data_IF_208387494945
#
_entry.id   IF_208387494945
#
_cell.length_a   1.000
_cell.length_b   1.000
_cell.length_c   1.000
_cell.angle_alpha   90.00
_cell.angle_beta   90.00
_cell.angle_gamma   90.00
#
_symmetry.space_group_name_H-M   'P 1'
#
loop_
_entity.id
_entity.type
_entity.pdbx_description
1 polymer ?
#
# COMPACT_ATOMS: atom_id res chain seq x y z
N UNK A 1 -9.15 -1.26 7.85
CA UNK A 1 -8.45 -2.29 8.40
C UNK A 1 -8.91 -3.64 8.55
N UNK A 2 -10.20 -3.60 7.80
CA UNK A 2 -10.57 -5.14 7.45
C UNK A 2 -12.09 -4.40 6.43
N UNK A 3 -12.38 -5.56 5.78
CA UNK A 3 -13.49 -5.41 4.20
C UNK A 3 -14.95 -5.65 5.20
N UNK A 4 -14.79 -6.77 6.04
CA UNK A 4 -15.87 -7.03 7.11
C UNK A 4 -17.00 -5.82 7.78
N UNK A 5 -18.21 -5.44 7.43
CA UNK A 5 -18.52 -4.60 8.79
C UNK A 5 -18.68 -5.14 9.77
N UNK A 6 -18.85 -6.48 9.99
CA UNK A 6 -19.13 -7.36 11.17
C UNK A 6 -17.70 -6.93 12.08
N UNK A 7 -16.63 -7.02 11.42
CA UNK A 7 -15.37 -6.83 12.35
C UNK A 7 -14.94 -5.99 11.97
N UNK A 8 -15.15 -4.53 11.29
CA UNK A 8 -14.82 -2.96 11.39
C UNK A 8 -15.69 -2.55 12.66
N UNK A 9 -17.06 -2.80 12.74
CA UNK A 9 -17.61 -2.82 14.14
C UNK A 9 -16.79 -3.08 15.83
N UNK A 10 -16.94 -4.11 15.14
CA UNK A 10 -15.89 -4.92 16.68
C UNK A 10 -14.55 -4.98 16.71
N UNK A 11 -13.70 -3.62 15.76
CA UNK A 11 -12.61 -2.84 16.31
C UNK A 11 -13.40 -1.68 16.49
N UNK A 12 -14.30 -1.21 16.93
CA UNK A 12 -14.82 -0.24 16.52
C UNK A 12 -14.55 1.24 15.57
N UNK A 13 -14.57 0.62 14.48
CA UNK A 13 -14.83 1.68 13.42
C UNK A 13 -16.15 2.02 13.29
N UNK A 14 -16.75 3.51 12.78
CA UNK A 14 -17.64 3.57 12.57
C UNK A 14 -17.85 3.83 10.93
N UNK A 15 -17.50 3.54 10.37
CA UNK A 15 -17.92 3.38 8.65
C UNK A 15 -17.64 2.22 8.41
N UNK A 16 -18.60 1.65 6.79
CA UNK A 16 -18.97 0.64 6.62
C UNK A 16 -17.79 0.36 5.19
N UNK A 17 -17.93 -0.80 5.11
CA UNK A 17 -17.28 -1.19 3.68
C UNK A 17 -17.41 -0.22 2.24
N UNK A 18 -18.60 -0.42 2.18
CA UNK A 18 -19.35 0.58 1.27
C UNK A 18 -19.67 2.20 1.36
N UNK A 19 -19.68 2.56 2.31
CA UNK A 19 -18.77 3.82 2.48
C UNK A 19 -17.42 4.58 1.80
N UNK A 20 -16.64 3.76 1.95
CA UNK A 20 -15.26 3.76 1.85
C UNK A 20 -15.08 3.86 0.58
N UNK A 21 -15.51 2.55 -0.01
CA UNK A 21 -15.63 1.91 -1.21
C UNK A 21 -16.47 3.62 -2.21
N UNK A 22 -16.93 3.68 -2.00
CA UNK A 22 -18.00 5.14 -2.05
C UNK A 22 -16.96 6.40 -2.30
N UNK A 23 -15.91 6.72 -1.00
CA UNK A 23 -15.20 7.27 -0.93
C UNK A 23 -13.93 7.53 -1.84
N UNK A 24 -13.50 5.84 -2.09
CA UNK A 24 -12.21 5.97 -3.24
C UNK A 24 -13.04 6.05 -4.78
N UNK A 25 -14.21 5.94 -4.70
CA UNK A 25 -15.07 6.60 -6.02
C UNK A 25 -14.78 7.62 -6.05
N UNK A 26 -15.17 8.71 -5.42
CA UNK A 26 -15.25 9.89 -5.27
C UNK A 26 -13.97 10.83 -5.61
N UNK A 27 -12.62 10.08 -4.71
CA UNK A 27 -11.27 10.52 -4.94
C UNK A 27 -10.80 10.13 -6.25
N UNK A 28 -11.17 8.89 -6.71
CA UNK A 28 -10.92 8.69 -8.17
C UNK A 28 -11.73 9.16 -9.66
N UNK A 29 -12.46 9.62 -8.97
CA UNK A 29 -13.37 10.80 -10.28
C UNK A 29 -12.68 12.04 -10.11
N UNK A 30 -12.25 12.47 -8.85
CA UNK A 30 -11.50 14.15 -8.83
C UNK A 30 -10.09 13.80 -8.98
N UNK A 31 -9.58 12.78 -8.95
CA UNK A 31 -7.97 12.67 -8.71
C UNK A 31 -7.94 11.30 -9.59
N UNK A 32 -7.59 10.91 -10.64
CA UNK A 32 -7.51 9.47 -11.12
C UNK A 32 -6.37 8.75 -11.06
N UNK A 33 -5.34 9.98 -11.24
CA UNK A 33 -3.79 9.54 -10.40
C UNK A 33 -3.49 9.09 -9.03
N UNK A 34 -4.66 9.03 -8.31
CA UNK A 34 -3.91 9.48 -6.82
C UNK A 34 -3.44 7.91 -6.61
N UNK A 35 -2.61 7.67 -5.87
CA UNK A 35 -2.08 6.81 -4.99
C UNK A 35 -3.11 6.30 -3.91
N UNK A 36 -3.66 5.54 -3.65
CA UNK A 36 -3.72 5.04 -2.35
C UNK A 36 -3.07 4.10 -1.56
N UNK A 37 -2.91 3.96 -0.08
CA UNK A 37 -2.64 3.45 0.58
C UNK A 37 -3.33 2.88 2.03
N UNK A 38 -3.11 2.06 2.74
CA UNK A 38 -4.12 1.42 3.77
C UNK A 38 -3.08 0.24 4.49
N UNK A 39 -4.14 0.31 5.39
CA UNK A 39 -3.62 -0.95 6.78
C UNK A 39 -4.71 -1.80 6.92
N UNK A 40 -4.01 -2.88 7.40
CA UNK A 40 -4.91 -4.27 7.40
C UNK A 40 -4.85 -4.96 8.49
N UNK A 41 -6.16 -5.35 9.13
CA UNK A 41 -5.53 -6.74 10.35
C UNK A 41 -6.31 -7.74 10.04
N UNK A 42 -5.61 -8.97 9.70
CA UNK A 42 -5.91 -10.15 9.59
C UNK A 42 -6.12 -10.88 10.95
N UNK A 43 -6.84 -11.76 11.12
CA UNK A 43 -6.99 -12.86 12.59
C UNK A 43 -7.42 -11.91 13.75
N UNK A 44 -8.15 -10.90 13.62
CA UNK A 44 -9.08 -9.83 14.93
C UNK A 44 -9.98 -11.37 15.14
N UNK A 45 -9.83 -10.55 16.65
CA UNK A 45 -10.65 -12.11 17.13
C UNK A 45 -12.33 -12.29 17.16
N UNK A 46 -12.84 -13.77 16.47
CA UNK A 46 -14.04 -13.48 15.66
C UNK A 46 -14.13 -13.67 14.34
N UNK A 47 -12.64 -13.57 14.07
CA UNK A 47 -13.07 -12.72 12.34
C UNK A 47 -13.62 -14.45 12.16
N UNK A 48 -13.84 -14.79 10.78
CA UNK A 48 -14.32 -15.48 9.90
C UNK A 48 -13.59 -16.09 9.00
N UNK A 49 -13.33 -16.77 7.95
CA UNK A 49 -12.95 -17.01 6.81
C UNK A 49 -13.81 -16.14 5.54
N UNK A 50 -15.14 -15.89 6.24
CA UNK A 50 -15.91 -14.91 5.03
C UNK A 50 -16.09 -13.89 5.36
N UNK A 51 -15.59 -12.99 6.26
CA UNK A 51 -15.46 -11.82 6.74
C UNK A 51 -13.59 -11.90 6.40
N UNK A 52 -12.63 -12.59 6.23
CA UNK A 52 -11.50 -12.49 5.66
C UNK A 52 -11.34 -12.28 4.18
N UNK A 53 -12.90 -13.00 3.48
CA UNK A 53 -12.91 -12.95 2.17
C UNK A 53 -13.58 -11.61 1.59
N UNK A 54 -14.21 -11.12 2.40
CA UNK A 54 -14.54 -10.04 2.16
C UNK A 54 -13.43 -8.75 2.66
N UNK A 55 -12.64 -8.51 3.31
CA UNK A 55 -11.77 -7.96 2.92
C UNK A 55 -10.41 -8.27 1.69
N UNK A 56 -10.56 -9.21 1.33
CA UNK A 56 -9.60 -9.47 -0.17
C UNK A 56 -10.56 -9.26 -1.37
N UNK A 57 -11.81 -8.98 -0.73
CA UNK A 57 -12.52 -8.53 -2.21
C UNK A 57 -12.64 -6.63 -2.19
N UNK A 58 -12.57 -6.37 -1.01
CA UNK A 58 -12.36 -4.83 -0.90
C UNK A 58 -11.26 -4.59 -1.61
N UNK A 59 -9.77 -5.32 -1.37
CA UNK A 59 -8.49 -4.76 -1.23
C UNK A 59 -8.38 -5.02 -3.08
N UNK A 60 -9.20 -5.94 -3.48
CA UNK A 60 -9.08 -6.40 -5.23
C UNK A 60 -10.03 -4.77 -5.89
N UNK A 61 -11.12 -4.43 -5.32
CA UNK A 61 -11.93 -3.49 -5.71
C UNK A 61 -11.53 -1.88 -5.91
N UNK A 62 -10.31 -1.91 -4.55
CA UNK A 62 -9.94 -0.70 -4.82
C UNK A 62 -8.40 -0.70 -5.22
N UNK A 63 -7.64 -1.75 -5.24
CA UNK A 63 -6.12 -1.36 -6.21
C UNK A 63 -5.39 -0.57 -5.45
N UNK A 64 -4.85 -1.30 -3.90
CA UNK A 64 -3.34 -0.29 -3.31
C UNK A 64 -2.79 -0.41 -4.16
N UNK A 65 -1.95 1.09 -4.10
CA UNK A 65 -0.58 1.69 -4.51
C UNK A 65 0.45 1.04 -3.95
N UNK A 66 0.05 1.09 -1.99
CA UNK A 66 0.69 0.41 -0.94
C UNK A 66 -0.18 0.00 -0.07
N UNK A 67 -0.18 -1.50 0.85
CA UNK A 67 -1.01 -1.50 2.04
C UNK A 67 0.52 -2.19 2.70
N UNK A 68 -0.44 -1.79 3.80
CA UNK A 68 0.44 -2.78 5.18
C UNK A 68 -0.98 -3.57 5.90
N UNK A 69 0.06 -5.03 6.06
CA UNK A 69 -0.70 -6.06 6.80
C UNK A 69 -0.02 -6.51 7.89
N UNK A 70 -1.28 -6.67 8.58
CA UNK A 70 -0.88 -7.62 9.83
C UNK A 70 -1.38 -8.36 10.97
N UNK A 71 -1.00 -9.76 10.91
CA UNK A 71 -1.66 -10.24 11.80
C UNK A 71 -2.24 -9.57 13.05
N UNK A 72 -3.85 -10.00 13.93
CA UNK A 72 -3.59 -9.13 15.00
C UNK A 72 -2.59 -9.85 15.87
N UNK A 73 -2.30 -8.83 16.89
CA UNK A 73 -1.95 -9.22 18.30
C UNK A 73 -2.64 -8.42 19.28
N UNK A 74 -2.54 -9.16 20.29
CA UNK A 74 -3.32 -9.20 21.89
C UNK A 74 -2.78 -8.15 22.40
N UNK A 75 -3.43 -6.61 22.76
CA UNK A 75 -3.11 -5.62 23.05
C UNK A 75 -3.45 -5.22 24.81
N UNK A 76 -2.77 -5.25 25.80
CA UNK A 76 -3.34 -5.95 27.30
C UNK A 76 -4.29 -4.53 27.83
N UNK A 77 -5.33 -4.37 28.47
CA UNK A 77 -6.42 -3.37 28.61
C UNK A 77 -7.17 -3.43 27.31
N UNK A 78 -7.07 -3.64 26.56
CA UNK A 78 -8.34 -3.76 25.16
C UNK A 78 -9.34 -4.51 25.45
N UNK A 79 -10.53 -4.54 25.27
CA UNK A 79 -11.71 -5.10 25.13
C UNK A 79 -11.34 -6.47 24.00
N UNK A 80 -10.56 -6.74 23.38
CA UNK A 80 -10.72 -7.71 22.15
C UNK A 80 -9.27 -8.65 22.66
N UNK A 81 -8.88 -7.96 23.37
CA UNK A 81 -7.64 -9.02 24.23
C UNK A 81 -7.87 -10.15 25.26
N UNK A 82 -9.16 -9.98 25.64
CA UNK A 82 -10.26 -11.20 26.40
C UNK A 82 -10.69 -11.92 25.37
N UNK A 83 -11.04 -11.84 24.23
CA UNK A 83 -11.65 -12.31 23.40
C UNK A 83 -10.90 -13.97 22.83
N UNK A 84 -11.54 -14.52 22.49
CA UNK A 84 -11.15 -15.82 21.56
C UNK A 84 -10.31 -15.54 20.55
N UNK A 85 -8.77 -15.70 20.24
CA UNK A 85 -8.56 -15.56 19.06
C UNK A 85 -8.40 -16.30 18.15
N UNK A 86 -8.36 -16.06 16.80
CA UNK A 86 -8.33 -16.64 15.49
C UNK A 86 -6.90 -18.09 15.90
N UNK A 87 -7.19 -19.02 15.41
CA UNK A 87 -5.73 -20.43 14.90
C UNK A 87 -4.66 -19.39 14.95
N UNK A 88 -3.39 -19.48 15.42
CA UNK A 88 -1.97 -18.92 14.60
C UNK A 88 -1.78 -18.97 13.16
N UNK A 89 -2.24 -20.51 12.72
CA UNK A 89 -1.70 -21.16 11.72
C UNK A 89 -3.06 -20.64 10.63
N UNK A 90 -4.32 -20.03 10.89
CA UNK A 90 -4.95 -19.51 10.09
C UNK A 90 -5.12 -17.93 9.84
N UNK A 91 -4.61 -17.43 11.00
CA UNK A 91 -3.54 -15.98 10.98
C UNK A 91 -2.64 -15.89 10.11
N UNK A 92 -1.67 -16.72 10.15
CA UNK A 92 -0.26 -16.61 9.27
C UNK A 92 -1.20 -17.41 7.68
N UNK A 93 -1.76 -17.75 7.36
CA UNK A 93 -2.31 -18.23 5.65
C UNK A 93 -2.78 -17.52 5.20
N UNK A 94 -4.12 -16.83 6.36
CA UNK A 94 -4.59 -15.26 5.82
C UNK A 94 -3.58 -14.39 5.77
N UNK A 95 -2.52 -14.06 6.44
CA UNK A 95 -1.74 -13.22 6.55
C UNK A 95 -1.13 -13.09 4.73
N UNK A 96 -0.76 -14.65 4.84
CA UNK A 96 -0.04 -14.73 3.10
C UNK A 96 -0.60 -14.20 1.81
N UNK A 97 -2.19 -14.90 2.36
CA UNK A 97 -2.81 -14.76 0.87
C UNK A 97 -3.05 -12.80 0.99
N UNK A 98 -3.18 -12.43 1.33
CA UNK A 98 -3.45 -10.78 1.60
C UNK A 98 -2.10 -10.48 0.92
N UNK A 99 -1.04 -10.33 1.94
CA UNK A 99 0.86 -9.72 1.41
C UNK A 99 0.32 -10.61 -0.11
N UNK A 100 0.27 -11.49 -0.78
CA UNK A 100 0.25 -12.55 -1.90
C UNK A 100 -0.52 -11.19 -3.08
N UNK A 101 -1.78 -10.64 -2.59
CA UNK A 101 -2.19 -9.68 -3.59
C UNK A 101 -2.32 -8.29 -3.37
N UNK A 102 -1.83 -8.03 -2.01
CA UNK A 102 -1.13 -6.47 -2.06
C UNK A 102 0.31 -6.42 -2.92
N UNK A 103 1.08 -6.99 -2.73
CA UNK A 103 2.38 -7.15 -3.36
C UNK A 103 2.22 -7.32 -4.80
N UNK A 104 1.26 -7.56 -5.81
CA UNK A 104 0.74 -8.14 -6.60
C UNK A 104 -0.01 -6.70 -7.00
N UNK A 105 -0.78 -5.89 -6.52
CA UNK A 105 -1.11 -4.66 -7.27
C UNK A 105 0.02 -3.45 -6.68
N UNK A 106 0.75 -3.12 -5.22
CA UNK A 106 1.85 -2.79 -5.50
C UNK A 106 3.21 -2.91 -6.48
N UNK A 107 3.43 -4.10 -7.36
CA UNK A 107 4.09 -4.60 -8.33
C UNK A 107 3.22 -4.14 -9.78
N UNK A 108 1.80 -3.98 -10.04
CA UNK A 108 1.18 -3.46 -11.07
C UNK A 108 1.37 -1.90 -11.29
N UNK A 109 1.07 -0.93 -9.80
CA UNK A 109 0.99 0.09 -9.42
C UNK A 109 2.31 0.84 -10.14
N UNK A 110 3.59 0.21 -9.63
CA UNK A 110 4.92 0.77 -10.04
C UNK A 110 4.99 0.15 -11.46
N UNK A 111 4.95 -0.79 -12.22
CA UNK A 111 5.17 -1.03 -13.87
C UNK A 111 3.96 0.06 -14.34
N UNK A 112 2.83 0.16 -13.93
CA UNK A 112 2.28 1.26 -14.86
C UNK A 112 2.69 2.52 -14.64
N UNK A 113 3.85 2.62 -14.02
CA UNK A 113 4.90 4.44 -13.86
C UNK A 113 5.71 4.46 -14.83
N UNK A 114 6.14 3.33 -15.39
CA UNK A 114 7.01 2.96 -16.65
C UNK A 114 6.60 4.21 -17.99
N UNK A 115 7.51 4.79 -18.52
CA UNK A 115 7.02 5.71 -19.48
C UNK A 115 6.61 7.40 -19.08
N UNK A 116 6.05 7.52 -17.31
CA UNK A 116 5.38 8.56 -17.12
C UNK A 116 6.56 9.77 -16.81
N UNK A 117 6.41 10.59 -16.80
CA UNK A 117 7.28 11.92 -17.24
C UNK A 117 6.64 12.44 -15.60
N UNK A 118 7.42 13.51 -14.37
CA UNK A 118 7.22 13.79 -13.46
C UNK A 118 8.16 14.71 -12.45
N UNK A 119 8.11 15.32 -12.12
CA UNK A 119 9.22 16.05 -10.98
C UNK A 119 9.56 15.38 -9.62
N UNK A 120 10.93 14.95 -9.48
CA UNK A 120 11.59 14.10 -8.38
C UNK A 120 12.33 15.31 -7.60
N UNK A 121 12.13 15.28 -6.13
CA UNK A 121 13.26 15.85 -5.41
C UNK A 121 14.37 14.57 -5.18
N UNK A 122 15.34 14.77 -5.21
CA UNK A 122 17.04 14.28 -4.97
C UNK A 122 17.12 14.67 -3.59
N UNK A 123 16.86 14.26 -2.67
CA UNK A 123 17.29 13.50 -1.33
C UNK A 123 18.28 13.37 -0.96
N UNK A 124 18.88 12.31 -1.45
CA UNK A 124 20.48 11.51 -1.47
C UNK A 124 21.24 10.80 -2.60
N UNK A 125 22.67 10.18 -1.71
CA UNK A 125 22.88 9.27 -2.85
C UNK A 125 22.10 8.03 -2.80
N UNK A 126 22.86 7.57 -4.12
CA UNK A 126 21.99 6.30 -4.21
C UNK A 126 22.86 5.11 -3.53
N UNK A 127 22.24 4.15 -3.62
CA UNK A 127 22.75 2.65 -3.15
C UNK A 127 24.22 2.25 -3.89
N UNK A 128 24.22 2.40 -5.17
CA UNK A 128 25.54 1.93 -6.18
C UNK A 128 26.09 4.03 -5.98
N UNK A 129 27.20 3.58 -6.37
CA UNK A 129 28.45 4.70 -6.68
C UNK A 129 27.75 5.31 -8.45
N UNK A 130 27.49 6.42 -8.30
CA UNK A 130 27.28 6.96 -10.23
C UNK A 130 25.40 7.04 -9.84
N UNK A 131 24.42 7.11 -8.47
CA UNK A 131 23.55 7.00 -8.40
C UNK A 131 22.94 7.75 -7.16
N UNK A 132 21.83 9.02 -7.94
CA UNK A 132 20.81 9.73 -6.89
C UNK A 132 19.70 8.97 -6.84
N UNK A 133 19.46 9.40 -5.09
CA UNK A 133 18.06 8.78 -5.40
C UNK A 133 17.55 9.89 -4.31
N UNK A 134 15.79 9.80 -4.89
CA UNK A 134 14.55 10.68 -5.05
C UNK A 134 13.05 9.79 -4.44
N UNK A 135 12.09 10.72 -4.11
CA UNK A 135 10.93 10.17 -4.22
C UNK A 135 10.01 10.81 -5.63
N UNK A 136 8.99 9.41 -6.28
CA UNK A 136 8.20 10.49 -6.87
C UNK A 136 6.81 10.81 -5.92
N UNK A 137 5.79 11.80 -7.28
CA UNK A 137 4.94 12.42 -6.24
C UNK A 137 3.81 11.34 -5.47
N UNK A 138 4.36 9.89 -5.70
CA UNK A 138 3.61 8.82 -5.05
C UNK A 138 4.52 7.69 -3.95
N UNK A 139 5.02 8.94 -3.71
CA UNK A 139 6.14 8.21 -2.63
C UNK A 139 7.47 6.91 -3.27
N UNK A 140 6.97 6.66 -3.92
CA UNK A 140 8.26 5.67 -4.70
C UNK A 140 9.75 6.23 -4.85
N UNK A 141 10.60 5.52 -4.11
CA UNK A 141 11.84 5.54 -4.74
C UNK A 141 12.00 5.76 -6.03
N UNK A 142 12.43 6.63 -6.50
CA UNK A 142 13.43 7.33 -8.01
C UNK A 142 14.56 7.12 -7.53
N UNK A 143 15.46 5.86 -9.19
CA UNK A 143 17.07 6.39 -8.66
C UNK A 143 17.22 6.75 -10.26
N UNK A 144 18.38 8.06 -10.03
CA UNK A 144 18.39 8.24 -11.63
C UNK A 144 20.23 8.64 -11.74
N UNK A 145 20.86 8.61 -12.63
CA UNK A 145 22.45 9.19 -12.63
C UNK A 145 22.69 10.15 -12.04
N UNK A 146 23.87 10.37 -11.39
CA UNK A 146 24.26 11.46 -10.56
C UNK A 146 24.45 12.71 -11.40
N UNK A 147 24.70 12.50 -12.78
CA UNK A 147 24.51 13.61 -13.74
C UNK A 147 23.52 14.54 -13.77
N UNK A 148 22.44 13.99 -13.24
CA UNK A 148 20.78 14.54 -13.43
C UNK A 148 20.76 15.44 -12.67
N UNK A 149 21.42 15.84 -11.85
CA UNK A 149 21.18 17.01 -10.37
C UNK A 149 21.60 16.68 -9.05
N UNK A 150 22.10 17.70 -8.17
CA UNK A 150 22.11 17.82 -7.26
C UNK A 150 21.60 17.10 -5.84
N UNK A 151 22.02 16.92 -4.80
CA UNK A 151 21.09 16.71 -3.32
C UNK A 151 20.21 18.11 -2.91
N UNK A 152 18.70 18.12 -3.54
CA UNK A 152 18.48 19.25 -3.21
C UNK A 152 17.46 19.79 -4.08
N UNK A 153 17.98 19.23 -5.40
CA UNK A 153 17.26 19.66 -6.97
C UNK A 153 15.90 18.69 -6.86
N UNK A 154 15.13 19.53 -7.11
CA UNK A 154 13.55 19.21 -8.12
C UNK A 154 14.06 19.42 -9.97
N UNK A 155 13.99 17.72 -9.91
CA UNK A 155 14.76 17.76 -11.88
C UNK A 155 13.28 16.83 -12.47
N UNK A 156 12.79 17.66 -13.11
CA UNK A 156 12.19 16.52 -14.24
C UNK A 156 12.53 15.27 -14.67
N UNK A 157 12.21 14.17 -14.48
CA UNK A 157 12.46 12.97 -14.96
C UNK A 157 11.63 11.96 -16.03
N UNK A 158 11.71 10.76 -16.97
CA UNK A 158 10.91 10.41 -16.95
C UNK A 158 11.11 8.36 -16.77
N UNK A 159 10.71 7.72 -16.22
CA UNK A 159 10.31 6.47 -15.59
C UNK A 159 11.04 5.76 -16.63
N UNK A 160 12.22 5.33 -16.72
CA UNK A 160 12.12 4.21 -18.09
C UNK A 160 12.03 2.65 -17.49
N UNK A 161 12.69 2.32 -16.41
CA UNK A 161 12.29 0.84 -15.79
C UNK A 161 11.90 0.95 -14.37
N UNK A 162 10.81 -0.07 -13.80
CA UNK A 162 10.61 -0.04 -12.42
C UNK A 162 10.93 -1.66 -11.67
N UNK A 163 11.43 -1.79 -10.48
CA UNK A 163 11.60 -3.00 -10.13
C UNK A 163 11.66 -3.23 -8.96
N UNK A 164 10.84 -4.41 -8.27
CA UNK A 164 10.07 -4.15 -7.00
C UNK A 164 9.42 -2.57 -6.88
N UNK A 165 9.46 -1.83 -6.12
CA UNK A 165 9.00 -1.02 -5.53
C UNK A 165 9.85 0.33 -5.97
N UNK A 166 11.04 -0.35 -6.67
CA UNK A 166 11.88 1.61 -7.26
C UNK A 166 11.44 1.33 -8.58
N UNK A 167 11.50 2.66 -8.73
CA UNK A 167 11.58 3.29 -10.22
C UNK A 167 12.80 3.88 -10.43
N UNK A 168 13.55 3.38 -11.92
CA UNK A 168 14.58 4.66 -12.65
C UNK A 168 14.08 5.05 -13.61
N UNK A 169 14.51 6.67 -13.53
CA UNK A 169 14.68 7.21 -13.88
C UNK A 169 15.72 8.00 -14.72
N UNK A 170 15.47 8.82 -16.38
CA UNK A 170 16.39 9.64 -16.65
C UNK A 170 16.24 10.92 -16.65
N UNK A 171 16.92 12.03 -16.46
CA UNK A 171 16.20 13.18 -17.03
C UNK A 171 15.83 13.76 -18.04
N UNK A 172 13.87 14.23 -17.95
CA UNK A 172 13.57 14.47 -19.32
C UNK A 172 13.77 15.62 -20.21
#
# INVERSE_FOLDING_TARGET
QSGSDRILKAMNRKHRAEDYLRLVERIRAARPDMALSGDFIVGFPGETEADFLETIALVEAVGYAQAFSFAYSARPGTPAAGRQGVPETEKSERLQRLQALLNEHTNDFTQSRVGIAFDVLIEKPGRRPGQRAGRSPWLQPVIVDETAGEIGDIIPVRITKAEGTTLFAERA
#
